data_IF_542092242193
#
_entry.id   IF_542092242193
#
_cell.length_a   1.000
_cell.length_b   1.000
_cell.length_c   1.000
_cell.angle_alpha   90.00
_cell.angle_beta   90.00
_cell.angle_gamma   90.00
#
_symmetry.space_group_name_H-M   'P 1'
#
loop_
_entity.id
_entity.type
_entity.pdbx_description
1 polymer ?
#
# COMPACT_ATOMS: atom_id res chain seq x y z
N UNK A 1 -17.52 -9.73 6.45
CA UNK A 1 -16.71 -8.39 6.93
C UNK A 1 -16.29 -8.83 7.85
N UNK A 2 -14.90 -7.48 7.54
CA UNK A 2 -13.63 -8.14 8.91
C UNK A 2 -13.72 -6.36 9.71
N UNK A 3 -13.81 -6.29 10.98
CA UNK A 3 -14.21 -5.50 11.94
C UNK A 3 -12.56 -5.00 12.37
N UNK A 4 -12.10 -4.13 12.45
CA UNK A 4 -11.24 -3.01 13.13
C UNK A 4 -11.20 -1.74 13.58
N UNK A 5 -10.35 -0.88 14.09
CA UNK A 5 -10.19 0.09 14.79
C UNK A 5 -10.03 1.22 13.82
N UNK A 6 -9.10 0.71 12.60
CA UNK A 6 -9.15 1.64 11.75
C UNK A 6 -8.36 1.01 10.82
N UNK A 7 -9.15 1.33 9.29
CA UNK A 7 -8.82 0.85 8.07
C UNK A 7 -7.99 2.07 7.44
N UNK A 8 -6.51 1.39 6.97
CA UNK A 8 -5.51 2.49 6.38
C UNK A 8 -5.83 1.46 4.85
N UNK A 9 -5.56 2.79 3.70
CA UNK A 9 -5.67 2.34 2.40
C UNK A 9 -4.29 2.75 1.65
N UNK A 10 -3.22 2.32 1.64
CA UNK A 10 -1.93 2.25 1.27
C UNK A 10 -1.02 1.72 2.04
N UNK A 11 0.29 1.12 1.67
CA UNK A 11 0.57 -0.12 2.53
C UNK A 11 2.19 0.95 2.28
N UNK A 12 2.37 2.05 1.57
CA UNK A 12 3.41 2.88 1.24
C UNK A 12 3.88 3.45 2.83
N UNK A 13 4.90 3.86 2.94
CA UNK A 13 5.46 4.46 4.02
C UNK A 13 4.93 5.36 4.95
N UNK A 14 4.41 5.90 4.40
CA UNK A 14 3.25 6.34 5.26
C UNK A 14 1.76 5.60 5.57
N UNK A 15 1.25 4.46 5.54
CA UNK A 15 0.58 3.85 5.92
C UNK A 15 0.82 2.38 6.95
N UNK A 16 2.27 2.21 6.52
CA UNK A 16 3.07 1.55 7.73
C UNK A 16 3.38 2.27 8.78
N UNK A 17 3.64 3.76 8.77
CA UNK A 17 4.27 4.14 10.17
C UNK A 17 2.59 4.72 10.63
N UNK A 18 1.85 5.05 9.71
CA UNK A 18 0.22 4.91 10.70
C UNK A 18 -0.14 4.07 11.68
N UNK A 19 0.18 2.79 10.78
CA UNK A 19 -0.08 1.29 11.88
C UNK A 19 0.89 1.50 12.85
N UNK A 20 2.45 1.62 13.04
CA UNK A 20 3.13 2.24 14.21
C UNK A 20 2.50 2.81 15.13
N UNK A 21 1.55 3.82 14.57
CA UNK A 21 1.07 5.20 15.89
C UNK A 21 -0.10 5.03 16.01
N UNK A 22 -1.11 4.19 15.54
CA UNK A 22 -1.53 3.93 16.22
C UNK A 22 -1.82 2.09 16.91
N UNK A 23 -0.63 1.55 16.79
CA UNK A 23 -0.49 0.46 17.64
C UNK A 23 0.11 0.89 18.98
N UNK A 24 0.90 1.73 19.31
CA UNK A 24 1.44 2.58 20.59
C UNK A 24 0.32 2.84 21.30
N UNK A 25 -0.80 3.32 20.46
CA UNK A 25 -2.17 4.15 21.13
C UNK A 25 -3.16 2.45 21.08
N UNK A 26 -2.72 1.28 21.43
CA UNK A 26 -3.59 0.17 21.45
C UNK A 26 -4.71 -0.29 20.29
N UNK A 27 -4.81 0.77 19.33
CA UNK A 27 -5.76 0.76 18.06
C UNK A 27 -5.33 -0.70 17.49
N UNK A 28 -6.25 -1.35 16.83
CA UNK A 28 -5.92 -2.22 15.55
C UNK A 28 -6.50 -1.27 14.37
N UNK A 29 -4.98 -2.07 13.62
CA UNK A 29 -5.86 -1.36 12.18
C UNK A 29 -5.69 -2.58 11.16
N UNK A 30 -6.29 -2.65 9.89
CA UNK A 30 -5.69 -3.40 8.63
C UNK A 30 -5.37 -2.51 7.48
N UNK A 31 -4.38 -3.14 7.18
CA UNK A 31 -3.47 -2.34 5.82
C UNK A 31 -4.08 -2.98 4.99
N UNK A 32 -4.57 -2.43 3.34
CA UNK A 32 -5.24 -2.36 2.48
C UNK A 32 -4.32 -1.92 0.85
N UNK A 33 -3.92 -2.77 0.51
CA UNK A 33 -2.77 -2.40 -0.84
C UNK A 33 -2.97 -2.76 -2.32
N UNK A 34 -3.26 -2.00 -3.06
CA UNK A 34 -2.97 -3.07 -4.76
C UNK A 34 -2.10 -3.90 -5.25
N UNK A 35 -0.78 -3.16 -4.39
CA UNK A 35 0.23 -4.10 -4.41
C UNK A 35 0.77 -5.42 -3.87
N UNK A 36 1.33 -5.76 -5.26
CA UNK A 36 1.92 -7.53 -4.20
C UNK A 36 2.53 -7.77 -2.97
N UNK A 37 3.37 -5.95 -2.67
CA UNK A 37 3.89 -6.20 -1.35
C UNK A 37 4.02 -4.71 -1.32
N UNK A 38 4.43 -4.60 0.28
CA UNK A 38 4.59 -3.16 0.97
C UNK A 38 5.50 -2.91 0.80
N UNK A 39 5.56 -0.74 0.59
CA UNK A 39 6.44 -0.36 0.26
C UNK A 39 6.09 0.92 -0.84
N UNK A 40 5.05 0.92 -1.36
CA UNK A 40 4.25 1.33 -2.08
C UNK A 40 5.60 2.15 -3.27
N UNK A 41 5.30 3.27 -3.80
CA UNK A 41 6.83 4.06 -4.57
C UNK A 41 8.48 3.44 -4.57
N UNK A 42 8.44 3.44 -3.05
CA UNK A 42 9.77 3.26 -2.24
C UNK A 42 10.19 1.71 -2.97
N UNK A 43 9.22 0.71 -3.31
CA UNK A 43 9.75 -0.56 -3.56
C UNK A 43 9.73 -0.32 -5.27
N UNK A 44 8.55 -0.25 -6.11
CA UNK A 44 7.79 -0.08 -7.01
C UNK A 44 8.36 0.86 -7.96
N UNK A 45 8.95 1.94 -7.75
CA UNK A 45 9.56 2.63 -8.52
C UNK A 45 11.01 3.20 -8.09
N UNK A 46 11.83 2.68 -7.34
CA UNK A 46 13.01 3.09 -6.59
C UNK A 46 13.70 2.17 -5.51
N UNK A 47 13.53 1.12 -5.40
CA UNK A 47 13.77 0.38 -4.53
C UNK A 47 15.55 0.54 -4.34
N UNK A 48 16.18 1.17 -5.16
CA UNK A 48 18.16 0.96 -5.06
C UNK A 48 18.24 2.71 -4.94
N UNK A 49 17.31 3.51 -4.94
CA UNK A 49 17.51 4.72 -5.41
C UNK A 49 18.17 5.54 -3.61
N UNK A 50 19.02 6.16 -3.17
CA UNK A 50 19.20 6.29 -2.23
C UNK A 50 17.98 7.66 -1.85
N UNK A 51 17.61 7.72 -0.38
CA UNK A 51 16.77 8.75 0.15
C UNK A 51 18.14 9.00 1.46
N UNK A 52 17.54 10.65 1.27
CA UNK A 52 17.84 11.59 2.69
C UNK A 52 17.05 12.49 3.70
N UNK A 53 16.05 11.78 3.08
CA UNK A 53 15.12 13.21 3.62
C UNK A 53 14.23 12.54 4.76
N UNK A 54 14.64 11.28 5.17
CA UNK A 54 14.21 10.96 6.22
C UNK A 54 14.34 11.11 7.61
N UNK A 55 13.88 12.06 8.79
CA UNK A 55 14.20 12.20 9.95
C UNK A 55 15.10 11.08 10.47
N UNK A 56 15.94 11.43 11.10
CA UNK A 56 17.23 10.31 11.92
C UNK A 56 17.82 9.63 11.22
N UNK A 57 17.35 9.39 9.97
CA UNK A 57 18.43 8.42 9.19
C UNK A 57 19.17 9.13 7.93
N UNK A 58 20.40 9.10 7.96
CA UNK A 58 21.07 10.22 7.24
C UNK A 58 20.96 9.76 5.63
N UNK A 59 21.03 8.40 5.54
CA UNK A 59 20.48 8.01 4.21
C UNK A 59 20.14 6.49 4.44
N UNK A 60 19.10 6.05 3.04
CA UNK A 60 18.79 4.48 3.27
C UNK A 60 18.36 4.59 2.22
N UNK A 61 18.03 3.19 1.41
CA UNK A 61 17.62 2.99 -0.21
C UNK A 61 15.68 2.89 0.45
N UNK A 62 15.21 2.96 -0.89
CA UNK A 62 13.87 2.92 -0.68
C UNK A 62 13.51 1.11 0.11
N UNK A 63 13.87 0.34 -0.29
CA UNK A 63 13.96 -1.25 0.16
C UNK A 63 14.12 -1.30 1.53
N UNK A 64 15.52 -0.34 1.91
CA UNK A 64 15.98 -0.54 3.59
C UNK A 64 14.61 0.37 4.55
N UNK A 65 14.44 0.96 3.13
CA UNK A 65 13.40 1.96 4.59
C UNK A 65 11.94 1.11 4.54
N UNK A 66 11.49 0.64 3.83
CA UNK A 66 10.15 -0.56 3.66
C UNK A 66 10.66 -1.35 4.66
N UNK A 67 12.08 -1.96 4.46
CA UNK A 67 11.86 -3.22 6.03
C UNK A 67 12.31 -2.31 7.02
N UNK A 68 12.97 -2.13 7.21
CA UNK A 68 13.05 -0.77 8.80
C UNK A 68 11.77 -0.69 9.29
N UNK A 69 10.44 -0.03 8.00
CA UNK A 69 8.75 0.27 8.76
C UNK A 69 8.41 -1.29 8.54
N UNK A 70 8.51 -1.95 8.47
CA UNK A 70 7.90 -3.63 8.76
C UNK A 70 8.20 -3.93 9.65
N UNK A 71 9.91 -4.07 10.04
CA UNK A 71 10.06 -4.64 11.04
C UNK A 71 9.54 -3.85 12.39
N UNK A 72 9.64 -2.39 12.37
CA UNK A 72 8.82 -1.09 13.57
C UNK A 72 7.27 -1.98 13.53
N UNK A 73 6.66 -2.11 13.03
CA UNK A 73 5.32 -2.75 13.16
C UNK A 73 4.96 -4.10 13.78
N UNK A 74 6.29 -4.95 13.29
CA UNK A 74 5.87 -6.12 13.56
C UNK A 74 5.09 -6.56 15.07
N UNK A 75 5.20 -5.95 16.41
CA UNK A 75 5.35 -5.73 17.34
C UNK A 75 3.52 -6.04 17.56
N UNK A 76 2.94 -5.23 16.59
CA UNK A 76 1.21 -4.91 16.53
C UNK A 76 0.53 -5.74 15.83
N UNK A 77 1.12 -6.48 15.12
CA UNK A 77 1.04 -7.91 14.22
C UNK A 77 -0.39 -7.55 13.62
N UNK A 78 -0.50 -6.49 12.87
CA UNK A 78 -1.51 -5.72 11.70
C UNK A 78 -1.47 -6.64 10.58
N UNK A 79 -2.81 -6.78 10.06
CA UNK A 79 -2.89 -7.61 8.94
C UNK A 79 -2.75 -6.95 7.61
N UNK A 80 -1.60 -7.39 6.47
CA UNK A 80 -1.85 -6.82 5.50
C UNK A 80 -2.42 -7.26 4.73
N UNK A 81 -3.63 -6.43 3.91
CA UNK A 81 -4.18 -7.52 2.46
C UNK A 81 -3.45 -6.77 1.37
N UNK A 82 -2.82 -7.60 0.57
CA UNK A 82 -1.90 -7.27 -0.59
C UNK A 82 -2.73 -7.72 -1.55
N UNK A 83 -2.67 -7.04 -2.84
CA UNK A 83 -3.16 -7.74 -4.14
C UNK A 83 -5.00 -7.01 -3.74
N UNK A 84 -5.58 -6.45 -2.69
CA UNK A 84 -6.45 -5.83 -2.77
C UNK A 84 -6.86 -4.48 -3.31
N UNK A 85 -7.28 -3.97 -4.56
CA UNK A 85 -7.81 -2.50 -4.78
C UNK A 85 -9.12 -1.97 -3.74
N UNK A 86 -8.81 -1.46 -2.71
CA UNK A 86 -10.31 -0.66 -2.79
C UNK A 86 -10.60 -0.12 -3.59
N UNK A 87 -12.16 -0.27 -4.13
CA UNK A 87 -13.22 -0.10 -4.92
C UNK A 87 -14.28 0.80 -4.63
N UNK A 88 -14.67 0.90 -3.42
CA UNK A 88 -15.82 1.49 -2.37
C UNK A 88 -15.72 1.68 -1.31
N UNK A 89 -15.50 2.66 -0.79
CA UNK A 89 -15.94 3.19 0.58
C UNK A 89 -17.16 4.74 0.81
N UNK A 90 -18.08 3.59 1.70
CA UNK A 90 -19.59 4.75 2.09
C UNK A 90 -19.22 4.46 3.58
N UNK A 91 -20.13 5.41 4.04
CA UNK A 91 -20.54 5.20 5.27
C UNK A 91 -21.95 4.59 5.82
N UNK A 92 -21.52 4.32 6.95
CA UNK A 92 -22.60 3.32 7.61
C UNK A 92 -22.59 3.36 9.19
N UNK A 93 -23.74 4.32 9.71
CA UNK A 93 -23.90 4.75 10.74
C UNK A 93 -22.83 5.63 11.26
N UNK A 94 -22.13 4.84 12.35
CA UNK A 94 -20.95 5.76 13.32
C UNK A 94 -20.02 5.00 12.27
N UNK A 95 -19.81 4.33 11.43
CA UNK A 95 -18.85 3.13 10.63
C UNK A 95 -18.56 3.63 9.26
N UNK A 96 -17.37 3.07 8.65
CA UNK A 96 -16.85 3.03 7.22
C UNK A 96 -17.14 1.64 6.52
N UNK A 97 -17.52 1.83 5.59
CA UNK A 97 -17.37 -0.02 4.92
C UNK A 97 -17.00 0.52 3.53
N UNK A 98 -15.70 -0.40 3.49
CA UNK A 98 -14.40 -0.38 2.25
C UNK A 98 -14.57 -2.14 1.77
N UNK A 99 -14.86 -2.26 0.53
CA UNK A 99 -14.89 -2.67 -0.24
C UNK A 99 -13.54 -2.56 -1.30
N UNK A 100 -13.28 -4.29 -1.48
CA UNK A 100 -11.98 -4.43 -2.23
C UNK A 100 -12.82 -5.30 -3.81
N UNK A 101 -11.50 -4.76 -4.80
CA UNK A 101 -11.75 -5.91 -6.10
C UNK A 101 -12.56 -7.63 -6.02
N UNK A 102 -11.87 -8.00 -5.15
CA UNK A 102 -11.75 -9.68 -4.90
C UNK A 102 -12.88 -9.75 -4.21
N UNK A 103 -13.96 -8.38 -3.50
CA UNK A 103 -15.27 -8.54 -2.66
C UNK A 103 -14.77 -8.65 -0.97
N UNK A 104 -13.18 -8.39 -0.89
CA UNK A 104 -13.34 -8.73 0.64
C UNK A 104 -14.04 -7.03 1.48
N UNK A 105 -14.59 -6.63 2.43
CA UNK A 105 -15.41 -6.51 3.39
C UNK A 105 -15.10 -5.97 4.24
N UNK A 106 -14.76 -4.56 4.91
CA UNK A 106 -13.65 -4.02 6.02
C UNK A 106 -14.54 -2.76 6.95
N UNK A 107 -14.93 -2.72 8.13
CA UNK A 107 -15.97 -1.93 8.71
C UNK A 107 -14.53 -1.40 9.65
N UNK A 108 -15.07 -0.32 10.03
CA UNK A 108 -14.02 0.21 11.40
C UNK A 108 -14.58 1.83 10.99
N UNK A 109 -14.38 2.28 12.46
CA UNK A 109 -15.22 4.38 13.00
C UNK A 109 -14.22 4.91 12.11
N UNK A 110 -12.65 4.65 11.63
CA UNK A 110 -11.88 5.27 10.76
C UNK A 110 -11.31 4.83 9.86
N UNK A 111 -10.87 5.48 8.81
CA UNK A 111 -10.00 5.09 7.48
C UNK A 111 -8.99 6.25 7.66
N UNK A 112 -7.99 6.02 7.33
CA UNK A 112 -6.92 6.45 6.46
C UNK A 112 -6.32 6.28 5.68
N UNK A 113 -6.43 7.35 4.08
CA UNK A 113 -6.14 7.17 3.31
C UNK A 113 -4.85 7.76 2.66
N UNK A 114 -3.53 6.61 3.04
CA UNK A 114 -2.40 6.98 2.29
C UNK A 114 -1.88 6.23 1.02
N UNK A 115 -2.71 6.11 -0.01
CA UNK A 115 -2.78 5.38 -1.46
C UNK A 115 -1.56 6.38 -2.22
N UNK A 116 -1.01 7.35 -1.85
CA UNK A 116 0.18 7.98 -2.72
C UNK A 116 -0.24 8.39 -3.69
N UNK A 117 0.26 7.81 -5.16
CA UNK A 117 0.28 7.85 -6.54
C UNK A 117 -0.90 7.26 -7.22
N UNK A 118 -1.58 6.20 -6.23
CA UNK A 118 -2.78 5.00 -6.69
C UNK A 118 -1.56 3.92 -7.13
N UNK A 119 -2.78 3.47 -7.61
CA UNK A 119 -2.41 1.53 -8.28
C UNK A 119 -1.27 1.06 -8.96
N UNK A 120 -0.65 2.33 -9.69
CA UNK A 120 0.91 2.14 -10.71
C UNK A 120 0.44 1.54 -11.73
N UNK A 121 -0.96 1.79 -12.23
CA UNK A 121 -1.53 1.36 -13.53
C UNK A 121 -0.80 2.20 -14.40
N UNK A 122 0.02 1.32 -15.49
CA UNK A 122 0.68 2.65 -16.59
C UNK A 122 -0.52 2.88 -17.68
N UNK A 123 0.01 3.96 -17.96
CA UNK A 123 -0.92 4.34 -19.21
C UNK A 123 -0.31 3.46 -20.62
N UNK A 124 -1.20 2.52 -20.56
CA UNK A 124 -0.93 2.06 -22.05
C UNK A 124 -1.05 2.70 -23.48
N UNK A 125 -0.38 2.37 -23.86
CA UNK A 125 -0.15 2.94 -25.55
C UNK A 125 -1.59 2.01 -26.36
N UNK A 126 -2.55 2.91 -26.78
CA UNK A 126 -3.97 2.71 -27.73
C UNK A 126 -3.72 2.19 -28.81
N UNK A 127 -2.87 0.95 -29.08
CA UNK A 127 -2.82 0.17 -30.51
C UNK A 127 -3.04 -0.95 -30.02
N UNK A 128 -4.06 -1.48 -30.78
CA UNK A 128 -4.59 -3.09 -30.86
C UNK A 128 -3.37 -4.13 -30.76
N UNK A 129 -2.07 -3.94 -31.69
CA UNK A 129 -1.22 -4.82 -31.17
C UNK A 129 -0.47 -4.80 -30.34
N UNK A 130 -0.48 -3.65 -29.54
CA UNK A 130 0.42 -3.85 -28.34
C UNK A 130 -0.17 -4.60 -26.99
N UNK A 131 -1.28 -4.74 -26.86
CA UNK A 131 -2.33 -5.39 -25.94
C UNK A 131 -1.86 -6.62 -26.57
N UNK A 132 -1.67 -7.51 -27.74
CA UNK A 132 -1.28 -8.91 -27.61
C UNK A 132 0.03 -9.09 -27.40
N UNK A 133 1.28 -8.22 -27.45
CA UNK A 133 3.06 -8.02 -26.92
C UNK A 133 2.94 -7.67 -25.72
N UNK A 134 2.11 -7.23 -24.94
CA UNK A 134 2.02 -7.16 -23.66
C UNK A 134 2.74 -8.41 -22.64
N UNK A 135 3.54 -8.41 -21.94
CA UNK A 135 4.22 -8.98 -20.92
C UNK A 135 5.62 -9.90 -22.32
N UNK A 136 5.48 -9.76 -23.56
CA UNK A 136 6.41 -10.86 -24.59
C UNK A 136 7.53 -9.52 -25.05
N UNK A 137 7.23 -8.76 -25.50
CA UNK A 137 7.78 -7.73 -26.39
C UNK A 137 7.57 -5.80 -26.00
N UNK A 138 6.28 -5.81 -25.25
CA UNK A 138 6.26 -4.16 -24.45
C UNK A 138 5.85 -4.70 -23.35
N UNK A 139 6.65 -3.84 -22.42
CA UNK A 139 6.35 -3.97 -21.16
C UNK A 139 6.40 -2.66 -20.82
N UNK A 140 5.61 -2.50 -19.44
CA UNK A 140 5.18 -0.94 -18.66
C UNK A 140 5.90 -0.80 -17.95
N UNK A 141 6.55 -1.64 -17.22
CA UNK A 141 7.93 -1.79 -16.16
C UNK A 141 8.17 -2.61 -16.31
N UNK A 142 9.83 -2.12 -15.79
CA UNK A 142 11.07 -3.41 -15.92
C UNK A 142 12.28 -3.06 -14.52
N UNK A 143 11.67 -4.29 -13.63
CA UNK A 143 11.28 -4.69 -12.24
C UNK A 143 12.98 -4.76 -11.99
N UNK A 144 13.40 -5.69 -12.89
CA UNK A 144 15.04 -6.19 -12.72
C UNK A 144 16.10 -5.90 -13.68
N UNK A 145 16.92 -5.71 -13.54
CA UNK A 145 17.94 -5.19 -14.69
C UNK A 145 18.52 -6.25 -14.77
#
# INVERSE_FOLDING_TARGET
>A
MKKTDVIIIGAGPVGLFAVHQLGIKGLKAVVIDNLDKAGGQCIELYPDKPIYDIPAVPECTGEELTKRLLEQIKPFKTELYLNERVEEVHPEKDNWIVKTNNKEEFIAPNIIIAGGVSSFEPRKISLKECEKLEGKSVFYAVRNK
#
